data_IF_232766771052
#
_entry.id   IF_232766771052
#
_cell.length_a   1.000
_cell.length_b   1.000
_cell.length_c   1.000
_cell.angle_alpha   90.00
_cell.angle_beta   90.00
_cell.angle_gamma   90.00
#
_symmetry.space_group_name_H-M   'P 1'
#
loop_
_entity.id
_entity.type
_entity.pdbx_description
1 polymer ?
#
# COMPACT_ATOMS: atom_id res chain seq x y z
N UNK A 1 -64.48 -1.30 3.35
CA UNK A 1 -63.45 -1.13 4.83
C UNK A 1 -62.43 -2.00 4.78
N UNK A 2 -63.07 -3.33 4.69
CA UNK A 2 -61.68 -4.39 5.15
C UNK A 2 -60.83 -4.62 4.20
N UNK A 3 -61.41 -4.40 2.99
CA UNK A 3 -60.13 -4.30 1.67
C UNK A 3 -59.42 -3.15 1.86
N UNK A 4 -59.53 -1.77 1.85
CA UNK A 4 -59.31 -0.73 2.41
C UNK A 4 -58.08 -1.06 3.23
N UNK A 5 -58.60 -1.42 4.32
CA UNK A 5 -57.44 -1.57 5.64
C UNK A 5 -56.23 -3.03 5.55
N UNK A 6 -56.77 -3.64 4.60
CA UNK A 6 -55.62 -5.28 4.25
C UNK A 6 -54.66 -4.33 3.35
N UNK A 7 -55.12 -3.59 2.04
CA UNK A 7 -54.05 -2.91 1.35
C UNK A 7 -53.86 -2.02 1.75
N UNK A 8 -53.74 -0.75 3.22
CA UNK A 8 -53.38 0.30 4.07
C UNK A 8 -52.31 -0.59 4.93
N UNK A 9 -52.39 -2.34 5.02
CA UNK A 9 -51.51 -2.94 6.24
C UNK A 9 -50.56 -3.75 5.08
N UNK A 10 -51.20 -4.35 3.96
CA UNK A 10 -49.99 -4.55 3.02
C UNK A 10 -49.01 -3.04 2.67
N UNK A 11 -49.47 -1.95 2.73
CA UNK A 11 -48.71 -1.05 2.06
C UNK A 11 -47.50 -0.32 3.48
N UNK A 12 -48.40 -1.07 4.40
CA UNK A 12 -47.43 -0.62 5.73
C UNK A 12 -45.99 -1.66 5.55
N UNK A 13 -46.70 -2.99 5.37
CA UNK A 13 -46.06 -3.73 5.29
C UNK A 13 -44.58 -4.09 4.60
N UNK A 14 -45.04 -3.23 3.13
CA UNK A 14 -43.89 -3.18 2.18
C UNK A 14 -43.37 -2.12 2.26
N UNK A 15 -43.71 -1.02 3.13
CA UNK A 15 -42.54 -0.06 3.33
C UNK A 15 -41.81 -0.48 4.39
N UNK A 16 -42.07 -0.88 5.56
CA UNK A 16 -41.96 -1.87 6.93
C UNK A 16 -40.59 -2.91 6.26
N UNK A 17 -40.71 -3.87 5.64
CA UNK A 17 -40.08 -4.90 5.17
C UNK A 17 -38.93 -4.18 4.73
N UNK A 18 -38.62 -3.41 3.70
CA UNK A 18 -37.48 -3.12 2.83
C UNK A 18 -36.65 -1.71 3.93
N UNK A 19 -37.38 -1.18 4.77
CA UNK A 19 -37.02 -0.25 5.79
C UNK A 19 -36.17 -1.21 6.85
N UNK A 20 -37.32 -2.40 7.60
CA UNK A 20 -36.55 -3.20 8.34
C UNK A 20 -35.67 -4.07 8.11
N UNK A 21 -36.04 -4.40 7.03
CA UNK A 21 -34.51 -5.13 5.85
C UNK A 21 -33.24 -4.51 5.95
N UNK A 22 -33.21 -3.50 5.07
CA UNK A 22 -32.74 -2.45 4.84
C UNK A 22 -32.05 -1.55 6.63
N UNK A 23 -32.56 -1.25 7.46
CA UNK A 23 -32.28 -1.56 9.10
C UNK A 23 -31.64 -2.86 9.40
N UNK A 24 -32.18 -3.88 9.34
CA UNK A 24 -31.36 -4.90 9.44
C UNK A 24 -30.09 -5.84 9.10
N UNK A 25 -30.36 -5.86 7.81
CA UNK A 25 -28.81 -5.36 7.06
C UNK A 25 -27.99 -3.79 7.50
N UNK A 26 -28.24 -3.20 7.90
CA UNK A 26 -27.38 -2.04 8.32
C UNK A 26 -27.41 -1.23 9.48
N UNK A 27 -28.58 -1.67 10.58
CA UNK A 27 -28.25 -1.29 11.51
C UNK A 27 -28.50 -2.62 12.45
N UNK A 28 -28.90 -3.42 12.16
CA UNK A 28 -29.22 -4.81 12.77
C UNK A 28 -28.04 -5.12 13.12
N UNK A 29 -26.51 -5.02 12.65
CA UNK A 29 -25.32 -5.35 12.35
C UNK A 29 -25.23 -4.17 14.07
N UNK A 30 -25.39 -4.48 14.82
CA UNK A 30 -24.71 -4.08 15.92
C UNK A 30 -23.27 -4.66 15.88
N UNK A 31 -22.43 -4.91 15.30
CA UNK A 31 -21.31 -5.16 15.60
C UNK A 31 -20.92 -5.51 16.49
N UNK A 32 -20.58 -6.72 17.22
CA UNK A 32 -20.31 -7.23 18.26
C UNK A 32 -18.88 -7.51 18.27
N UNK A 33 -18.24 -7.03 18.92
CA UNK A 33 -16.76 -6.84 19.11
C UNK A 33 -16.22 -8.06 18.67
N UNK A 34 -16.08 -8.82 18.67
CA UNK A 34 -15.69 -10.30 18.03
C UNK A 34 -16.42 -10.69 16.63
N UNK A 35 -17.31 -9.69 15.76
CA UNK A 35 -17.84 -9.86 14.29
C UNK A 35 -16.34 -9.08 13.37
N UNK A 36 -15.33 -8.60 13.97
CA UNK A 36 -14.69 -7.87 13.03
C UNK A 36 -13.26 -8.78 12.52
N UNK A 37 -13.59 -9.89 12.29
CA UNK A 37 -12.49 -10.75 11.76
C UNK A 37 -13.08 -11.52 10.74
N UNK A 38 -14.07 -12.47 10.50
CA UNK A 38 -14.49 -12.94 9.34
C UNK A 38 -15.60 -13.27 8.64
N UNK A 39 -15.78 -12.09 7.94
CA UNK A 39 -17.25 -12.16 7.16
C UNK A 39 -17.11 -11.52 6.18
N UNK A 40 -17.15 -12.75 4.69
CA UNK A 40 -17.83 -12.81 3.29
C UNK A 40 -16.92 -12.48 2.22
N UNK A 41 -16.40 -10.68 2.92
CA UNK A 41 -15.65 -9.97 1.87
C UNK A 41 -14.55 -10.13 2.02
N UNK A 42 -13.61 -10.59 3.05
CA UNK A 42 -12.29 -11.17 3.10
C UNK A 42 -12.08 -12.19 2.30
N UNK A 43 -13.05 -13.25 2.20
CA UNK A 43 -11.94 -14.72 1.28
C UNK A 43 -11.48 -14.19 -0.47
N UNK A 44 -12.98 -13.08 -0.89
CA UNK A 44 -12.79 -12.97 -2.11
C UNK A 44 -11.48 -11.57 -2.22
N UNK A 45 -11.66 -11.03 -1.59
CA UNK A 45 -10.45 -9.94 -1.15
C UNK A 45 -8.79 -10.19 -0.92
N UNK A 46 -9.06 -11.31 0.07
CA UNK A 46 -7.73 -12.41 0.31
C UNK A 46 -7.13 -13.31 -0.65
N UNK A 47 -8.28 -13.91 -1.58
CA UNK A 47 -7.57 -15.04 -2.52
C UNK A 47 -6.90 -14.02 -3.82
N UNK A 48 -7.70 -12.59 -4.60
CA UNK A 48 -7.10 -11.22 -4.84
C UNK A 48 -5.78 -10.49 -4.81
N UNK A 49 -5.36 -10.54 -3.26
CA UNK A 49 -4.90 -9.41 -2.23
C UNK A 49 -3.59 -9.02 -3.42
N UNK A 50 -2.44 -10.09 -3.49
CA UNK A 50 -1.90 -10.25 -4.71
C UNK A 50 -1.71 -8.98 -5.81
N UNK A 51 -2.92 -9.54 -6.60
CA UNK A 51 -3.22 -8.73 -7.86
C UNK A 51 -3.80 -6.94 -7.59
N UNK A 52 -4.66 -6.85 -6.11
CA UNK A 52 -5.20 -5.63 -5.65
C UNK A 52 -3.98 -4.74 -5.55
N UNK A 53 -3.19 -5.27 -4.16
CA UNK A 53 -1.36 -4.79 -4.16
C UNK A 53 -1.35 -4.69 -4.92
N UNK A 54 -0.58 -5.03 -6.01
CA UNK A 54 0.15 -4.97 -7.37
C UNK A 54 -0.66 -3.48 -8.04
N UNK A 55 -1.59 -3.53 -8.34
CA UNK A 55 -3.00 -2.16 -8.85
C UNK A 55 -2.68 -1.09 -7.71
N UNK A 56 -3.24 -1.26 -6.33
CA UNK A 56 -2.53 -0.23 -5.33
C UNK A 56 -0.65 0.17 -5.70
N UNK A 57 -0.19 -0.52 -5.83
CA UNK A 57 1.16 -0.15 -6.17
C UNK A 57 1.35 1.10 -7.48
N UNK A 58 0.88 0.07 -8.08
CA UNK A 58 0.94 1.10 -9.32
C UNK A 58 -0.03 2.63 -9.64
N UNK A 59 -0.86 2.77 -8.72
CA UNK A 59 -1.68 4.00 -8.27
C UNK A 59 -1.23 4.78 -7.32
N UNK A 60 -0.37 4.08 -6.34
CA UNK A 60 0.60 5.15 -6.02
C UNK A 60 1.55 6.22 -6.22
N UNK A 61 2.15 5.00 -7.14
CA UNK A 61 3.49 5.95 -7.81
C UNK A 61 2.10 7.16 -9.05
N UNK A 62 1.56 6.88 -9.14
CA UNK A 62 0.73 7.73 -10.06
C UNK A 62 0.64 9.11 -9.48
N UNK A 63 -0.34 8.73 -7.90
CA UNK A 63 -1.01 9.83 -7.19
C UNK A 63 0.20 10.27 -6.54
N UNK A 64 1.36 9.59 -5.71
CA UNK A 64 1.94 10.48 -4.87
C UNK A 64 3.37 10.97 -5.47
N UNK A 65 3.33 10.41 -7.19
CA UNK A 65 4.64 11.16 -7.82
C UNK A 65 5.82 10.01 -7.94
N UNK A 66 6.97 10.92 -8.73
CA UNK A 66 8.09 9.50 -9.38
C UNK A 66 8.30 8.85 -7.98
N UNK A 67 9.35 7.66 -8.21
CA UNK A 67 9.36 6.85 -7.00
C UNK A 67 10.75 7.80 -6.13
N UNK A 68 11.68 8.24 -7.01
CA UNK A 68 12.45 9.09 -6.19
C UNK A 68 12.39 10.32 -5.81
N UNK A 69 11.40 10.95 -5.66
CA UNK A 69 11.07 12.00 -4.59
C UNK A 69 10.62 11.35 -3.03
N UNK A 70 10.01 10.07 -4.06
CA UNK A 70 9.65 9.18 -2.17
C UNK A 70 11.07 8.79 -1.47
N UNK A 71 11.47 8.37 -2.26
CA UNK A 71 12.85 8.17 -1.79
C UNK A 71 13.89 8.94 -0.57
N UNK A 72 14.08 10.31 -1.77
CA UNK A 72 14.27 11.12 -0.95
C UNK A 72 13.82 11.83 -0.25
N UNK A 73 11.88 11.57 0.00
CA UNK A 73 11.65 11.85 0.91
C UNK A 73 11.29 10.79 2.58
N UNK A 74 12.48 9.64 2.33
CA UNK A 74 13.09 8.98 3.76
C UNK A 74 13.99 9.48 3.87
N UNK A 75 14.65 10.54 3.18
CA UNK A 75 15.94 10.83 4.08
C UNK A 75 16.57 10.07 3.87
N UNK A 76 17.46 10.10 2.70
CA UNK A 76 19.13 8.79 2.76
C UNK A 76 20.22 9.18 3.53
N UNK A 77 20.33 10.57 4.06
CA UNK A 77 21.13 11.36 5.29
C UNK A 77 20.92 10.31 6.39
N UNK A 78 19.99 10.36 6.82
CA UNK A 78 19.07 9.96 8.17
C UNK A 78 19.40 8.40 7.97
N UNK A 79 19.51 7.85 6.99
CA UNK A 79 19.53 6.35 6.98
C UNK A 79 21.72 5.65 6.89
N UNK A 80 21.52 6.72 6.16
CA UNK A 80 23.14 7.05 5.72
C UNK A 80 23.91 7.16 7.84
N UNK A 81 23.37 8.35 8.06
CA UNK A 81 23.70 7.99 9.38
C UNK A 81 23.29 6.86 10.56
N UNK A 82 22.53 6.40 10.14
CA UNK A 82 22.15 4.82 11.13
C UNK A 82 22.76 3.95 10.78
N UNK A 83 23.46 3.70 9.29
CA UNK A 83 24.14 2.60 8.83
C UNK A 83 25.60 2.65 9.46
N UNK A 84 26.06 4.16 9.45
CA UNK A 84 27.70 5.00 9.93
C UNK A 84 27.59 4.40 11.67
N UNK A 85 26.08 4.78 12.47
CA UNK A 85 26.49 4.51 13.77
C UNK A 85 26.57 2.48 13.70
N UNK A 86 25.60 1.61 13.63
CA UNK A 86 25.65 0.63 13.13
C UNK A 86 27.35 -0.26 13.00
N UNK A 87 27.33 0.80 11.76
CA UNK A 87 29.19 0.49 11.58
C UNK A 87 30.23 0.59 12.08
N UNK A 88 30.24 1.52 13.27
CA UNK A 88 30.97 2.10 14.34
C UNK A 88 31.18 1.38 15.63
N UNK A 89 29.83 0.90 15.49
CA UNK A 89 29.64 -0.45 16.90
C UNK A 89 29.62 -1.46 16.73
N UNK A 90 29.98 -2.25 14.98
CA UNK A 90 30.28 -3.39 15.04
C UNK A 90 31.33 -3.90 14.32
N UNK A 91 32.43 -2.56 13.93
CA UNK A 91 33.48 -2.57 13.16
C UNK A 91 34.42 -3.19 13.06
N UNK A 92 34.55 -3.68 14.09
CA UNK A 92 36.03 -5.04 14.87
C UNK A 92 35.46 -5.93 14.42
N UNK A 93 34.31 -6.64 14.80
CA UNK A 93 33.50 -7.56 14.61
C UNK A 93 33.78 -7.82 13.45
N UNK A 94 33.29 -6.56 12.61
CA UNK A 94 33.11 -6.92 10.89
C UNK A 94 34.25 -7.36 10.64
N UNK A 95 35.23 -6.56 10.78
CA UNK A 95 36.56 -6.88 10.16
C UNK A 95 37.29 -7.84 10.67
N UNK A 96 36.66 -8.46 11.68
CA UNK A 96 37.56 -9.96 12.09
C UNK A 96 37.01 -10.82 11.39
N UNK A 97 35.46 -10.65 11.22
CA UNK A 97 34.49 -11.80 10.37
C UNK A 97 35.19 -11.73 8.79
N UNK A 98 35.31 -10.82 8.18
CA UNK A 98 35.90 -10.66 6.59
C UNK A 98 36.98 -11.32 6.71
N UNK A 99 37.89 -10.77 7.57
CA UNK A 99 39.41 -10.98 7.53
C UNK A 99 39.54 -12.07 7.50
N UNK A 100 38.84 -12.52 8.84
CA UNK A 100 39.36 -13.94 9.69
C UNK A 100 38.72 -14.85 8.67
N UNK A 101 38.04 -14.84 7.70
CA UNK A 101 37.35 -15.32 6.59
C UNK A 101 37.96 -16.00 5.74
N UNK A 102 38.77 -14.78 5.19
CA UNK A 102 39.23 -14.89 3.92
C UNK A 102 41.27 -15.17 3.99
N UNK A 103 41.37 -14.20 5.18
CA UNK A 103 42.78 -14.24 5.38
C UNK A 103 43.26 -15.69 6.44
N UNK A 104 42.42 -15.95 7.21
CA UNK A 104 42.64 -16.96 8.17
C UNK A 104 44.26 -17.13 8.84
N UNK A 105 44.97 -17.63 8.89
CA UNK A 105 46.16 -17.82 9.73
C UNK A 105 46.98 -16.53 9.41
N UNK A 106 46.86 -15.52 8.17
CA UNK A 106 47.76 -14.43 7.85
C UNK A 106 47.27 -13.26 8.78
N UNK A 107 45.67 -13.46 8.30
CA UNK A 107 45.15 -12.40 10.08
C UNK A 107 45.18 -12.56 11.14
N UNK A 108 45.66 -13.78 11.75
CA UNK A 108 46.30 -13.97 13.18
C UNK A 108 47.66 -13.15 13.61
N UNK A 109 48.75 -13.79 12.27
CA UNK A 109 49.96 -13.30 12.51
C UNK A 109 50.02 -12.03 12.12
N UNK A 110 49.24 -10.99 11.52
CA UNK A 110 49.28 -9.83 11.21
C UNK A 110 49.79 -9.55 12.78
N UNK A 111 50.98 -8.39 12.45
CA UNK A 111 51.52 -7.24 13.29
C UNK A 111 50.59 -6.26 13.59
N UNK A 112 50.15 -6.06 14.95
CA UNK A 112 49.49 -5.14 15.62
C UNK A 112 48.81 -3.94 15.18
N UNK A 113 50.38 -3.30 14.84
CA UNK A 113 50.35 -1.80 13.96
C UNK A 113 49.92 -2.01 12.72
N UNK A 114 49.63 -3.22 11.50
CA UNK A 114 49.19 -3.17 10.70
C UNK A 114 47.54 -3.59 10.73
N UNK A 115 47.18 -4.23 11.67
CA UNK A 115 45.37 -4.47 12.10
C UNK A 115 45.26 -3.08 12.37
N UNK A 116 45.73 -2.31 12.84
CA UNK A 116 45.61 -0.70 13.51
C UNK A 116 45.24 0.26 12.20
N UNK A 117 46.24 0.21 11.12
CA UNK A 117 45.99 0.73 10.39
C UNK A 117 44.80 0.76 8.91
N UNK A 118 44.89 -0.98 9.08
CA UNK A 118 43.58 -1.39 8.17
C UNK A 118 42.44 -0.80 8.91
N UNK A 119 42.25 -1.12 10.10
CA UNK A 119 41.07 -0.35 10.86
C UNK A 119 41.07 1.08 10.75
N UNK A 120 41.96 1.95 10.74
CA UNK A 120 42.08 2.87 11.06
C UNK A 120 41.68 3.55 9.57
N UNK A 121 41.96 2.62 8.12
CA UNK A 121 41.32 2.81 6.42
C UNK A 121 40.17 2.53 6.57
N UNK A 122 39.24 1.44 7.27
CA UNK A 122 38.13 1.36 7.05
C UNK A 122 37.32 2.13 7.84
N UNK A 123 37.25 2.70 9.12
CA UNK A 123 36.57 4.05 9.95
C UNK A 123 36.83 4.93 9.13
N UNK A 124 37.92 5.55 8.42
CA UNK A 124 37.54 7.03 7.68
C UNK A 124 37.00 6.34 6.52
N UNK A 125 36.86 5.61 5.95
CA UNK A 125 36.34 5.76 4.09
C UNK A 125 35.36 4.88 4.01
N UNK A 126 34.62 3.58 5.01
CA UNK A 126 33.75 3.17 4.79
C UNK A 126 32.19 3.73 5.25
N UNK A 127 32.19 5.08 5.99
CA UNK A 127 30.87 5.93 6.09
C UNK A 127 30.85 6.78 4.28
N UNK A 128 31.82 7.17 3.96
CA UNK A 128 31.97 8.34 3.02
C UNK A 128 32.06 7.38 1.43
N UNK A 129 31.63 5.95 2.03
CA UNK A 129 31.11 4.95 0.91
C UNK A 129 29.74 4.79 0.85
N UNK A 130 29.42 4.51 2.44
CA UNK A 130 27.68 4.36 2.17
C UNK A 130 26.86 5.34 1.90
N UNK A 131 27.43 7.18 2.45
CA UNK A 131 26.88 8.33 1.97
C UNK A 131 26.97 7.93 0.28
N UNK A 132 27.64 7.49 -0.27
CA UNK A 132 27.62 7.85 -1.88
C UNK A 132 27.00 6.35 -2.44
N UNK A 133 26.96 5.49 -1.78
CA UNK A 133 26.39 3.95 -1.77
C UNK A 133 24.62 4.78 -2.03
N UNK A 134 24.28 5.60 -1.01
CA UNK A 134 22.83 5.83 -1.05
C UNK A 134 22.98 6.65 -1.72
N UNK A 135 23.54 7.81 -2.31
CA UNK A 135 23.14 8.77 -3.11
C UNK A 135 22.79 7.96 -4.54
N UNK A 136 24.06 7.12 -4.90
CA UNK A 136 24.01 6.57 -6.01
C UNK A 136 22.42 5.29 -5.93
N UNK A 137 22.15 4.66 -5.28
CA UNK A 137 20.86 3.76 -5.14
C UNK A 137 19.51 4.80 -4.95
N UNK A 138 19.38 5.75 -4.66
CA UNK A 138 18.17 7.02 -4.36
C UNK A 138 18.63 7.35 -6.20
N UNK A 139 19.22 7.77 -6.87
CA UNK A 139 19.39 8.13 -8.33
C UNK A 139 19.11 7.42 -8.95
N UNK A 140 19.02 5.96 -8.72
CA UNK A 140 18.72 4.40 -9.42
C UNK A 140 17.13 3.79 -9.14
N UNK A 141 17.05 4.44 -8.30
CA UNK A 141 15.93 3.58 -7.29
C UNK A 141 14.73 3.13 -8.70
N UNK A 142 14.29 4.23 -9.39
CA UNK A 142 13.44 3.44 -10.89
C UNK A 142 13.66 2.05 -11.23
N UNK A 143 14.83 2.13 -10.86
CA UNK A 143 15.09 1.01 -11.89
C UNK A 143 15.33 -0.32 -11.03
N UNK A 144 16.12 0.24 -9.71
CA UNK A 144 16.20 -1.04 -8.37
C UNK A 144 14.90 -1.52 -7.56
N UNK A 145 13.75 -0.84 -7.82
CA UNK A 145 12.49 -1.19 -6.92
C UNK A 145 11.66 -1.20 -8.22
N UNK A 146 10.72 -2.44 -8.26
CA UNK A 146 9.52 -2.65 -9.18
C UNK A 146 7.77 -2.12 -7.64
N UNK A 147 7.79 -1.08 -7.61
CA UNK A 147 6.66 -1.07 -6.38
C UNK A 147 5.82 -1.88 -6.59
N UNK A 148 5.19 -1.91 -8.15
CA UNK A 148 3.36 -3.09 -8.34
C UNK A 148 3.93 -4.57 -7.91
N UNK A 149 4.80 -4.93 -8.27
CA UNK A 149 5.84 -6.33 -7.65
C UNK A 149 5.69 -6.57 -5.76
N UNK A 150 6.60 -5.39 -5.56
CA UNK A 150 6.88 -5.13 -4.41
C UNK A 150 5.52 -5.22 -3.53
N UNK A 151 4.38 -4.26 -3.76
CA UNK A 151 3.32 -4.59 -3.12
C UNK A 151 2.61 -5.83 -3.28
N UNK A 152 2.68 -6.57 -4.44
CA UNK A 152 1.98 -7.84 -4.55
C UNK A 152 2.62 -8.63 -3.82
N UNK A 153 3.82 -8.83 -3.37
CA UNK A 153 4.20 -10.05 -2.55
C UNK A 153 4.16 -9.58 -0.99
N UNK A 154 3.88 -8.26 -0.71
CA UNK A 154 3.60 -7.53 0.81
C UNK A 154 1.77 -8.00 0.58
N UNK A 155 1.28 -7.26 0.25
CA UNK A 155 -0.17 -8.23 0.46
C UNK A 155 -0.35 -9.38 0.49
N UNK A 156 0.14 -9.84 -0.83
CA UNK A 156 -0.09 -11.58 -1.11
C UNK A 156 0.52 -12.81 0.17
N UNK A 157 0.92 -11.52 0.57
CA UNK A 157 1.41 -12.50 2.58
C UNK A 157 0.74 -12.05 3.59
N UNK A 158 0.34 -10.89 3.40
CA UNK A 158 -0.45 -10.13 4.20
C UNK A 158 -2.19 -9.73 3.55
N UNK A 159 -2.80 -10.89 3.07
CA UNK A 159 -4.14 -10.50 2.42
C UNK A 159 -4.81 -9.39 3.63
N UNK A 160 -5.17 -10.32 5.14
CA UNK A 160 -5.50 -9.49 5.69
C UNK A 160 -5.79 -8.03 5.99
N UNK A 161 -4.67 -7.65 6.43
CA UNK A 161 -3.96 -6.28 6.31
C UNK A 161 -4.29 -5.69 4.86
N UNK A 162 -4.81 -5.54 3.91
CA UNK A 162 -5.33 -5.19 2.70
C UNK A 162 -6.61 -5.13 2.94
N UNK A 163 -7.37 -6.31 3.40
CA UNK A 163 -8.85 -6.03 3.57
C UNK A 163 -9.27 -5.03 4.49
N UNK A 164 -8.31 -4.75 6.03
CA UNK A 164 -8.82 -3.73 6.67
C UNK A 164 -8.62 -2.43 5.79
N UNK A 165 -7.50 -2.19 5.49
CA UNK A 165 -7.41 -0.79 4.67
C UNK A 165 -8.47 -0.42 3.89
N UNK A 166 -8.61 -1.31 2.88
CA UNK A 166 -9.69 -1.13 2.41
C UNK A 166 -11.08 -1.31 2.35
N UNK A 167 -11.31 -1.66 3.50
CA UNK A 167 -12.43 -1.33 4.47
C UNK A 167 -12.90 -0.11 5.04
N UNK A 168 -11.77 0.76 5.90
CA UNK A 168 -11.59 1.57 6.00
C UNK A 168 -11.34 2.79 5.34
N UNK A 169 -11.41 2.69 4.11
CA UNK A 169 -11.19 3.49 2.73
C UNK A 169 -12.46 3.47 2.16
N UNK A 170 -13.03 2.26 1.96
CA UNK A 170 -14.48 2.14 1.80
C UNK A 170 -15.85 2.55 2.37
N UNK A 171 -15.47 2.73 3.87
CA UNK A 171 -16.69 3.13 4.27
C UNK A 171 -17.23 4.72 4.21
N UNK A 172 -16.52 5.47 4.26
CA UNK A 172 -17.38 6.34 3.16
C UNK A 172 -18.33 6.47 2.43
N UNK A 173 -18.11 5.37 1.58
CA UNK A 173 -18.48 5.34 0.09
C UNK A 173 -19.87 4.44 0.35
N UNK A 174 -19.46 3.09 1.21
CA UNK A 174 -20.86 2.53 1.99
C UNK A 174 -21.83 3.66 2.52
N UNK A 175 -21.47 3.96 3.67
CA UNK A 175 -22.51 4.75 4.34
C UNK A 175 -23.46 5.83 3.17
N UNK A 176 -22.80 6.41 2.42
CA UNK A 176 -23.47 6.79 1.19
C UNK A 176 -24.77 5.96 0.06
N UNK A 177 -23.81 4.63 -0.25
CA UNK A 177 -24.86 3.86 -0.73
C UNK A 177 -26.20 2.90 -0.01
N UNK A 178 -25.78 2.91 0.99
CA UNK A 178 -27.30 2.08 2.50
C UNK A 178 -27.69 3.26 2.67
N UNK A 179 -27.89 4.33 2.08
CA UNK A 179 -29.18 5.02 1.81
C UNK A 179 -29.73 5.25 0.52
N UNK A 180 -28.95 5.41 -0.93
CA UNK A 180 -29.48 5.14 -2.25
C UNK A 180 -30.12 3.82 -2.56
N UNK A 181 -29.27 3.14 -2.26
CA UNK A 181 -29.65 1.81 -2.92
C UNK A 181 -31.17 1.56 -2.42
N UNK A 182 -31.47 1.53 -1.32
CA UNK A 182 -32.67 0.86 -0.43
C UNK A 182 -34.08 1.89 -1.13
N UNK A 183 -33.53 3.48 -1.52
CA UNK A 183 -35.03 4.03 -1.85
C UNK A 183 -34.82 3.14 -3.60
N UNK A 184 -33.71 3.06 -3.93
CA UNK A 184 -33.91 2.47 -5.77
C UNK A 184 -34.70 0.98 -6.03
N UNK A 185 -34.24 0.25 -4.52
CA UNK A 185 -34.85 -0.93 -4.53
C UNK A 185 -36.34 -0.98 -4.52
N UNK A 186 -37.09 -0.04 -4.11
CA UNK A 186 -38.14 0.09 -3.89
C UNK A 186 -39.29 0.34 -5.14
N UNK A 187 -38.55 0.63 -6.25
CA UNK A 187 -39.02 0.82 -7.44
C UNK A 187 -39.54 -0.75 -8.01
N UNK A 188 -38.40 -1.54 -8.44
CA UNK A 188 -38.79 -3.35 -8.13
C UNK A 188 -40.13 -3.48 -7.90
N UNK A 189 -40.30 -3.31 -6.53
CA UNK A 189 -41.41 -3.53 -5.98
C UNK A 189 -42.29 -3.43 -6.00
N UNK A 190 -42.49 -1.91 -6.92
CA UNK A 190 -43.72 -1.10 -6.98
C UNK A 190 -44.47 -1.74 -8.30
N UNK A 191 -42.99 -2.57 -9.71
CA UNK A 191 -44.04 -2.81 -10.88
C UNK A 191 -44.85 -3.99 -10.69
N UNK A 192 -45.06 -4.69 -10.12
CA UNK A 192 -45.93 -6.05 -10.59
C UNK A 192 -47.33 -5.20 -9.62
N UNK A 193 -47.93 -4.26 -9.67
CA UNK A 193 -48.29 -3.33 -9.49
C UNK A 193 -49.31 -2.73 -10.95
N UNK A 194 -48.58 -2.62 -11.81
CA UNK A 194 -48.43 -2.50 -12.98
C UNK A 194 -48.31 -3.35 -14.23
N UNK A 195 -47.54 -4.16 -13.92
CA UNK A 195 -46.96 -5.22 -15.12
C UNK A 195 -46.70 -7.23 -14.10
N UNK A 196 -47.64 -7.87 -14.05
CA UNK A 196 -47.07 -9.19 -13.41
C UNK A 196 -46.72 -10.02 -14.12
N UNK A 197 -45.91 -10.81 -13.78
CA UNK A 197 -45.18 -12.29 -14.27
C UNK A 197 -43.99 -12.01 -13.94
N UNK A 198 -42.71 -12.35 -14.30
CA UNK A 198 -41.69 -12.48 -14.76
C UNK A 198 -40.53 -10.95 -14.81
N UNK A 199 -41.55 -10.00 -15.36
CA UNK A 199 -41.50 -8.82 -15.73
C UNK A 199 -40.45 -8.06 -14.30
N UNK A 200 -40.97 -8.11 -13.67
CA UNK A 200 -40.48 -7.62 -12.68
C UNK A 200 -39.01 -8.00 -11.86
N UNK A 201 -38.63 -9.46 -12.23
CA UNK A 201 -37.25 -10.01 -12.18
C UNK A 201 -36.54 -9.43 -13.26
N UNK A 202 -36.68 -9.18 -14.04
CA UNK A 202 -35.67 -8.82 -15.43
C UNK A 202 -35.87 -7.58 -14.84
N UNK A 203 -36.66 -6.51 -14.78
CA UNK A 203 -37.08 -5.13 -14.41
C UNK A 203 -36.17 -5.14 -12.90
N UNK A 204 -35.89 -5.73 -12.11
CA UNK A 204 -34.78 -5.35 -10.96
C UNK A 204 -33.54 -5.57 -11.37
N UNK A 205 -33.34 -6.70 -12.14
CA UNK A 205 -32.16 -6.81 -12.62
C UNK A 205 -31.19 -5.70 -13.28
N UNK A 206 -32.12 -4.89 -14.03
CA UNK A 206 -31.85 -4.31 -15.22
C UNK A 206 -31.77 -2.78 -14.16
N UNK A 207 -32.38 -2.58 -13.33
CA UNK A 207 -32.76 -1.56 -12.37
C UNK A 207 -31.29 -1.49 -11.64
N UNK A 208 -31.33 -2.69 -11.00
CA UNK A 208 -29.63 -2.80 -10.04
C UNK A 208 -28.55 -2.77 -10.70
N UNK A 209 -28.38 -3.17 -12.22
CA UNK A 209 -27.33 -2.53 -12.47
C UNK A 209 -27.22 -1.34 -13.22
N UNK A 210 -27.88 -0.41 -13.43
CA UNK A 210 -28.15 0.45 -13.76
C UNK A 210 -28.14 1.32 -12.37
N UNK A 211 -28.64 1.61 -11.27
CA UNK A 211 -28.72 1.92 -10.08
C UNK A 211 -27.07 2.06 -9.91
N UNK A 212 -26.42 0.63 -9.76
CA UNK A 212 -25.29 0.59 -9.51
C UNK A 212 -24.23 1.76 -10.16
N UNK A 213 -24.47 1.67 -11.55
CA UNK A 213 -23.53 2.18 -12.58
C UNK A 213 -23.71 3.78 -12.09
N UNK A 214 -24.63 4.21 -12.00
CA UNK A 214 -25.30 5.58 -11.59
C UNK A 214 -24.60 6.02 -10.45
N UNK A 215 -24.72 5.06 -9.07
CA UNK A 215 -23.75 5.19 -8.19
C UNK A 215 -22.78 5.64 -8.09
N UNK A 216 -21.70 4.74 -8.91
CA UNK A 216 -20.35 4.68 -9.30
C UNK A 216 -19.91 6.11 -9.33
N UNK A 217 -20.83 6.25 -10.99
CA UNK A 217 -20.43 7.72 -11.55
C UNK A 217 -21.04 8.92 -10.50
N UNK A 218 -21.93 8.91 -9.99
CA UNK A 218 -22.59 9.96 -8.84
C UNK A 218 -21.18 9.93 -7.56
N UNK A 219 -20.70 9.10 -7.26
CA UNK A 219 -19.78 8.86 -6.65
C UNK A 219 -18.13 9.64 -6.86
N UNK A 220 -17.79 9.17 -7.92
CA UNK A 220 -16.59 9.70 -8.64
C UNK A 220 -16.41 10.52 -9.51
N UNK A 221 -17.55 11.15 -10.27
CA UNK A 221 -17.68 12.43 -10.69
C UNK A 221 -17.76 13.53 -10.05
N UNK A 222 -17.07 14.62 -10.26
CA UNK A 222 -17.46 16.19 -9.70
C UNK A 222 -18.87 16.37 -10.85
N UNK A 223 -19.44 17.12 -9.44
CA UNK A 223 -20.94 17.69 -10.36
C UNK A 223 -20.75 18.70 -10.90
N UNK A 224 -21.74 18.79 -12.20
CA UNK A 224 -21.31 20.06 -13.26
C UNK A 224 -21.96 21.01 -12.84
N UNK A 225 -20.89 22.45 -13.25
CA UNK A 225 -20.90 23.32 -12.23
C UNK A 225 -22.00 24.25 -11.91
N UNK A 226 -22.90 23.98 -12.39
CA UNK A 226 -24.91 24.49 -12.23
C UNK A 226 -25.28 24.40 -11.30
N UNK A 227 -24.93 22.87 -10.55
CA UNK A 227 -25.38 22.49 -9.60
C UNK A 227 -24.37 22.64 -7.96
N UNK A 228 -23.35 22.89 -8.38
CA UNK A 228 -22.35 23.13 -7.21
C UNK A 228 -23.08 24.43 -6.67
N UNK A 229 -23.70 25.03 -6.59
CA UNK A 229 -24.99 26.12 -6.10
C UNK A 229 -26.21 25.66 -5.20
N UNK A 230 -26.72 24.80 -6.15
CA UNK A 230 -28.27 24.62 -5.84
C UNK A 230 -28.61 23.49 -4.47
N UNK A 231 -27.42 22.41 -4.53
CA UNK A 231 -27.45 21.10 -3.80
C UNK A 231 -26.34 21.21 -2.59
N UNK A 232 -26.49 20.67 -1.46
CA UNK A 232 -25.80 20.43 -0.44
C UNK A 232 -24.24 19.50 -1.00
N UNK A 233 -23.34 20.02 -0.40
CA UNK A 233 -21.88 19.54 -1.05
C UNK A 233 -22.12 17.62 -0.79
N UNK A 234 -22.63 17.37 -0.11
CA UNK A 234 -23.12 16.01 0.98
C UNK A 234 -23.59 15.55 -0.50
N UNK A 235 -24.89 15.65 -0.84
CA UNK A 235 -25.43 15.01 -1.46
C UNK A 235 -25.31 15.12 -3.05
N UNK A 236 -24.42 15.69 -3.78
CA UNK A 236 -23.86 16.06 -4.61
C UNK A 236 -22.88 14.99 -5.23
N UNK A 237 -21.50 14.97 -3.78
CA UNK A 237 -20.46 13.89 -3.80
C UNK A 237 -19.99 13.66 -2.77
N UNK A 238 -20.56 12.40 -2.36
CA UNK A 238 -20.46 12.22 -0.88
C UNK A 238 -19.56 11.82 -0.14
N UNK A 239 -17.97 11.41 -1.34
CA UNK A 239 -16.59 11.49 -1.33
C UNK A 239 -15.83 12.75 -1.35
N UNK A 240 -16.18 13.95 -1.54
CA UNK A 240 -15.12 15.50 -1.55
C UNK A 240 -15.46 15.95 0.04
N UNK A 241 -16.56 15.84 1.02
CA UNK A 241 -16.60 16.16 2.66
C UNK A 241 -15.78 15.40 3.28
N UNK A 242 -15.47 13.93 2.81
CA UNK A 242 -14.98 13.43 3.75
C UNK A 242 -12.46 13.30 2.71
N UNK A 243 -12.38 13.99 2.04
CA UNK A 243 -11.28 13.76 1.39
C UNK A 243 -10.13 14.38 2.34
N UNK A 244 -10.09 14.71 3.28
CA UNK A 244 -8.91 15.25 4.29
C UNK A 244 -8.51 13.94 5.26
N UNK A 245 -9.93 13.09 5.85
CA UNK A 245 -9.69 11.76 6.50
C UNK A 245 -9.53 10.89 4.94
N UNK A 246 -9.66 10.63 3.90
CA UNK A 246 -9.47 10.01 2.89
C UNK A 246 -7.75 9.86 2.62
N UNK A 247 -7.31 10.93 2.39
CA UNK A 247 -5.74 11.79 2.38
C UNK A 247 -5.11 11.43 3.73
N UNK A 248 -5.73 11.41 4.79
CA UNK A 248 -4.96 11.16 6.31
C UNK A 248 -4.67 9.49 6.14
N UNK A 249 -5.69 8.53 5.75
CA UNK A 249 -5.78 7.54 6.10
C UNK A 249 -4.96 6.56 4.93
N UNK A 250 -5.12 7.58 3.81
CA UNK A 250 -3.77 6.87 2.71
C UNK A 250 -2.48 7.47 2.70
N UNK A 251 -2.10 8.42 3.50
CA UNK A 251 -1.12 9.16 3.70
C UNK A 251 -0.53 7.57 4.49
N UNK A 252 -1.17 7.70 6.03
CA UNK A 252 -0.72 6.86 6.75
C UNK A 252 -0.60 5.61 6.34
N UNK A 253 -1.10 4.72 5.78
CA UNK A 253 -1.16 3.41 5.05
C UNK A 253 -0.09 3.52 4.28
N UNK A 254 0.22 4.74 3.26
CA UNK A 254 1.36 4.63 2.39
C UNK A 254 2.81 4.59 3.60
N UNK A 255 2.92 5.45 4.28
CA UNK A 255 4.26 5.61 5.23
C UNK A 255 3.69 4.41 6.01
N UNK A 256 3.02 3.54 6.56
CA UNK A 256 3.04 2.76 7.94
C UNK A 256 3.20 1.39 7.46
N UNK A 257 2.42 0.76 6.23
CA UNK A 257 1.94 -0.51 5.47
C UNK A 257 2.87 -0.70 4.36
N UNK A 258 2.62 0.45 3.49
CA UNK A 258 3.08 0.06 1.91
C UNK A 258 4.80 0.55 1.56
N UNK A 259 4.81 1.58 1.98
CA UNK A 259 6.36 1.95 1.94
C UNK A 259 7.15 2.42 3.15
N UNK A 260 6.73 1.31 4.09
CA UNK A 260 7.66 1.55 5.51
C UNK A 260 9.31 0.96 5.30
N UNK A 261 10.31 1.73 6.04
CA UNK A 261 11.56 2.07 5.51
C UNK A 261 12.21 0.03 5.32
N UNK A 262 11.68 -0.70 6.34
CA UNK A 262 12.28 -2.22 6.65
C UNK A 262 11.98 -2.82 5.39
N UNK A 263 10.44 -2.78 4.70
CA UNK A 263 10.08 -3.32 3.34
C UNK A 263 11.02 -2.36 2.22
N UNK A 264 11.37 -1.59 2.15
CA UNK A 264 11.92 -0.59 0.92
C UNK A 264 13.25 -0.89 0.96
N UNK A 265 13.79 -1.31 2.04
CA UNK A 265 15.34 -1.78 2.25
C UNK A 265 15.25 -3.38 2.12
N UNK A 266 14.40 -4.13 2.72
CA UNK A 266 14.46 -5.72 2.20
C UNK A 266 13.93 -5.87 0.45
N UNK A 267 13.29 -5.07 0.23
CA UNK A 267 13.32 -4.82 -1.33
C UNK A 267 14.01 -4.41 -2.47
N UNK A 268 15.11 -3.40 -1.63
CA UNK A 268 16.53 -2.97 -2.06
C UNK A 268 17.65 -4.40 -2.37
N UNK A 269 17.45 -5.24 -0.79
CA UNK A 269 18.42 -6.36 -0.78
C UNK A 269 18.18 -7.31 -1.52
N UNK A 270 16.86 -7.81 -1.46
CA UNK A 270 16.87 -9.10 -1.64
C UNK A 270 15.12 -9.21 -2.55
N UNK A 271 14.82 -8.00 -3.01
CA UNK A 271 14.05 -7.98 -4.35
C UNK A 271 14.61 -8.22 -5.92
N UNK A 272 14.09 -7.86 -6.59
CA UNK A 272 14.38 -7.78 -8.16
C UNK A 272 15.67 -7.00 -8.46
N UNK A 273 16.18 -6.13 -8.37
CA UNK A 273 17.23 -5.09 -8.12
C UNK A 273 18.06 -5.09 -7.29
N UNK A 274 18.05 -6.61 -6.54
CA UNK A 274 19.09 -7.08 -5.30
C UNK A 274 20.65 -6.74 -5.84
N UNK A 275 20.77 -7.22 -7.54
CA UNK A 275 21.96 -7.75 -7.63
C UNK A 275 22.65 -6.21 -8.13
N UNK A 276 21.46 -5.30 -8.17
CA UNK A 276 22.12 -3.70 -9.07
C UNK A 276 22.44 -3.58 -7.55
N UNK A 277 21.67 -3.18 -6.44
CA UNK A 277 21.70 -2.70 -5.47
C UNK A 277 23.34 -3.26 -4.78
N UNK A 278 23.46 -4.49 -4.99
CA UNK A 278 24.22 -5.17 -4.37
C UNK A 278 25.95 -4.62 -5.62
N UNK A 279 25.65 -4.58 -6.56
CA UNK A 279 26.76 -3.91 -6.97
C UNK A 279 27.06 -2.83 -7.08
N UNK A 280 26.00 -1.87 -7.09
CA UNK A 280 26.39 -0.41 -6.46
C UNK A 280 27.47 -0.40 -4.66
N UNK A 281 26.93 -1.19 -4.26
CA UNK A 281 27.53 -1.36 -3.01
C UNK A 281 28.91 -1.61 -2.79
N UNK A 282 29.13 -2.87 -3.72
CA UNK A 282 30.48 -3.45 -4.29
C UNK A 282 31.29 -2.62 -4.80
N UNK A 283 31.19 -2.49 -5.84
CA UNK A 283 31.78 -0.76 -6.22
C UNK A 283 32.04 -0.12 -5.46
N UNK A 284 31.75 0.36 -4.39
CA UNK A 284 32.05 1.23 -3.62
C UNK A 284 33.09 1.10 -2.01
N UNK A 285 32.49 -0.39 -2.01
CA UNK A 285 33.69 -1.23 -1.34
C UNK A 285 34.72 -1.33 -1.87
N UNK A 286 34.39 -1.95 -3.25
CA UNK A 286 35.95 -2.33 -4.23
C UNK A 286 36.97 -1.26 -3.80
N UNK A 287 36.70 0.41 -3.95
CA UNK A 287 37.05 1.52 -4.38
C UNK A 287 37.82 1.76 -2.92
N UNK A 288 37.89 1.02 -1.85
CA UNK A 288 37.93 1.17 -0.66
C UNK A 288 39.16 0.59 -0.28
N UNK A 289 39.46 -1.00 -0.56
CA UNK A 289 40.17 -1.87 -0.95
C UNK A 289 41.42 -1.84 -1.77
N UNK A 290 40.46 -1.11 -2.82
CA UNK A 290 41.76 -0.70 -4.38
C UNK A 290 42.38 0.35 -3.46
N UNK A 291 42.27 0.85 -2.13
CA UNK A 291 43.25 2.25 -1.81
C UNK A 291 43.85 1.79 -0.44
N UNK A 292 43.88 0.64 -0.66
CA UNK A 292 44.46 -0.06 1.24
C UNK A 292 46.12 0.16 1.45
N UNK A 293 46.36 0.63 2.96
CA UNK A 293 47.70 0.88 2.94
C UNK A 293 49.02 -0.52 2.93
N UNK A 294 49.75 -0.43 1.70
CA UNK A 294 50.78 -1.34 1.79
C UNK A 294 49.71 -2.33 0.52
N UNK A 295 48.71 -2.12 0.15
CA UNK A 295 48.19 -3.24 -0.99
C UNK A 295 49.37 -3.52 -2.11
N UNK A 296 50.43 -3.30 -2.10
CA UNK A 296 51.26 -3.48 -3.38
C UNK A 296 52.32 -5.15 -2.52
N UNK A 297 52.29 -4.87 -0.88
CA UNK A 297 52.85 -5.75 0.01
C UNK A 297 51.77 -6.90 0.06
N UNK A 298 50.04 -6.54 -0.03
CA UNK A 298 49.10 -7.37 0.19
C UNK A 298 49.31 -8.28 -0.61
N UNK A 299 48.77 -7.34 -1.87
CA UNK A 299 48.86 -8.47 -3.31
C UNK A 299 50.29 -9.40 -3.57
N UNK A 300 51.40 -9.54 -2.98
CA UNK A 300 51.86 -10.27 -2.70
C UNK A 300 52.01 -11.56 -2.15
N UNK A 301 51.14 -11.56 -1.00
CA UNK A 301 50.79 -12.30 0.01
C UNK A 301 49.23 -12.96 0.17
N UNK A 302 48.18 -11.74 -0.78
CA UNK A 302 47.21 -12.20 -0.40
C UNK A 302 46.60 -12.83 -2.03
N UNK A 303 46.31 -13.88 -2.06
CA UNK A 303 45.45 -13.95 -3.63
C UNK A 303 44.42 -13.17 -4.09
N UNK A 304 44.18 -12.64 -5.38
CA UNK A 304 42.80 -12.17 -5.86
C UNK A 304 42.09 -12.50 -5.55
N UNK A 305 41.89 -13.75 -5.17
CA UNK A 305 40.44 -14.48 -5.31
C UNK A 305 39.91 -14.27 -3.78
N UNK A 306 40.92 -14.09 -2.32
CA UNK A 306 41.08 -14.04 -1.08
C UNK A 306 40.66 -12.06 -0.98
N UNK A 307 41.02 -11.41 -1.94
CA UNK A 307 40.85 -10.44 -2.01
C UNK A 307 39.28 -9.83 -2.63
N UNK A 308 38.77 -10.65 -3.88
CA UNK A 308 37.75 -10.45 -4.29
C UNK A 308 36.68 -10.98 -3.07
N UNK A 309 36.67 -12.32 -2.19
CA UNK A 309 36.17 -12.96 -1.45
C UNK A 309 35.91 -11.85 -0.41
N UNK A 310 36.80 -10.91 0.00
CA UNK A 310 36.80 -9.88 1.38
C UNK A 310 35.92 -8.62 0.62
N UNK A 311 35.89 -8.18 -0.53
CA UNK A 311 34.65 -7.25 -0.76
C UNK A 311 33.84 -7.81 -0.92
N UNK A 312 33.11 -9.15 -1.31
CA UNK A 312 32.16 -10.07 -1.74
C UNK A 312 31.84 -9.83 -0.10
N UNK A 313 32.24 -10.06 1.04
CA UNK A 313 31.74 -10.19 2.51
C UNK A 313 31.55 -9.17 2.79
N UNK A 314 32.68 -7.90 2.62
CA UNK A 314 32.36 -6.85 3.34
C UNK A 314 30.85 -5.97 2.64
N UNK A 315 30.76 -6.18 1.61
CA UNK A 315 29.44 -6.09 0.43
C UNK A 315 28.28 -6.61 1.24
N UNK A 316 28.25 -7.55 1.97
CA UNK A 316 27.09 -8.63 2.31
C UNK A 316 26.77 -7.88 4.15
N UNK A 317 28.04 -7.41 4.81
CA UNK A 317 27.46 -7.20 5.84
C UNK A 317 27.74 -5.59 6.43
N UNK A 318 27.61 -4.37 4.80
CA UNK A 318 27.06 -3.48 4.62
C UNK A 318 26.04 -3.29 4.42
N UNK A 319 25.49 -4.52 3.64
CA UNK A 319 24.01 -4.68 3.32
C UNK A 319 22.97 -5.40 4.42
N UNK A 320 23.53 -6.05 5.28
CA UNK A 320 22.96 -6.76 6.75
C UNK A 320 22.99 -5.54 7.65
N UNK A 321 23.74 -4.44 7.65
CA UNK A 321 24.30 -3.28 8.59
C UNK A 321 22.86 -2.10 7.88
N UNK A 322 22.54 -2.01 6.72
CA UNK A 322 21.60 -1.67 5.87
C UNK A 322 20.38 -1.88 6.44
N UNK A 323 20.02 -3.02 6.82
CA UNK A 323 18.74 -3.67 7.23
C UNK A 323 18.36 -3.84 8.29
N UNK A 324 19.58 -3.76 9.71
CA UNK A 324 19.09 -3.55 10.53
C UNK A 324 19.18 -2.56 11.29
N UNK A 325 19.93 -1.08 10.71
CA UNK A 325 19.20 0.22 10.70
C UNK A 325 17.71 0.48 9.89
N UNK A 326 17.21 0.42 9.05
CA UNK A 326 16.14 -0.10 8.86
C UNK A 326 14.88 -0.43 9.80
N UNK A 327 15.49 -1.47 10.47
CA UNK A 327 14.36 -1.42 11.70
C UNK A 327 14.58 -1.14 12.79
N UNK A 328 15.12 0.14 13.08
CA UNK A 328 15.46 1.21 14.17
C UNK A 328 14.13 1.87 14.37
N UNK A 329 13.62 1.65 15.74
CA UNK A 329 12.06 2.57 15.48
C UNK A 329 12.10 4.08 15.37
N UNK A 330 13.00 4.40 16.16
CA UNK A 330 13.20 6.15 16.01
C UNK A 330 13.74 6.05 14.68
N UNK A 331 14.40 5.60 14.04
CA UNK A 331 14.53 6.08 11.90
C UNK A 331 13.18 5.99 11.41
N UNK A 332 12.71 4.70 11.54
CA UNK A 332 11.27 4.33 11.34
C UNK A 332 10.40 5.39 11.25
N UNK A 333 10.47 5.82 12.49
CA UNK A 333 9.27 6.90 12.80
C UNK A 333 9.52 8.63 12.21
N UNK A 334 10.69 8.36 12.34
CA UNK A 334 10.91 9.63 11.47
C UNK A 334 11.17 10.00 9.88
N UNK A 335 11.18 8.26 9.24
CA UNK A 335 10.72 8.25 7.73
C UNK A 335 9.02 8.53 7.43
N UNK A 336 8.52 7.55 8.31
CA UNK A 336 6.93 7.55 8.36
C UNK A 336 6.77 9.04 7.70
N UNK A 337 6.95 9.91 9.09
CA UNK A 337 6.26 10.70 9.62
C UNK A 337 6.69 11.79 8.29
N UNK A 338 8.00 12.08 7.44
CA UNK A 338 8.06 12.70 6.60
C UNK A 338 7.57 12.02 5.43
N UNK A 339 7.04 10.97 5.00
CA UNK A 339 6.41 10.12 3.81
C UNK A 339 5.21 10.57 4.23
N UNK A 340 4.39 10.52 5.12
CA UNK A 340 2.74 11.13 5.23
C UNK A 340 3.09 12.29 5.21
N UNK A 341 3.69 13.36 5.69
CA UNK A 341 3.96 14.84 4.67
C UNK A 341 3.75 14.82 3.40
N UNK A 342 4.97 14.36 3.11
CA UNK A 342 4.92 14.07 1.75
C UNK A 342 3.71 13.82 0.72
N UNK A 343 3.23 13.10 1.37
CA UNK A 343 1.98 12.31 0.09
C UNK A 343 0.42 13.31 0.73
N UNK A 344 0.64 13.67 1.97
CA UNK A 344 -0.52 14.62 2.24
C UNK A 344 -0.59 15.58 1.44
N UNK A 345 0.78 16.35 1.49
CA UNK A 345 0.96 17.55 0.45
C UNK A 345 0.84 17.41 -0.56
N UNK A 346 1.16 16.19 -1.29
CA UNK A 346 0.59 15.95 -2.78
C UNK A 346 -0.64 15.88 -3.12
N UNK A 347 -1.37 14.85 -2.18
CA UNK A 347 -2.94 14.67 -2.21
C UNK A 347 -4.15 15.97 -2.20
N UNK A 348 -3.27 16.85 -0.81
CA UNK A 348 -4.07 18.40 -1.16
C UNK A 348 -4.16 18.70 -2.20
N UNK A 349 -2.63 19.06 -2.66
CA UNK A 349 -2.66 19.57 -4.09
C UNK A 349 -3.48 19.19 -5.19
N UNK A 350 -4.16 18.09 -5.46
CA UNK A 350 -4.57 17.62 -6.25
C UNK A 350 -5.80 18.27 -6.65
N UNK A 351 -6.68 18.62 -8.03
CA UNK A 351 -7.82 18.81 -8.26
C UNK A 351 -8.82 17.88 -7.37
N UNK A 352 -10.07 18.13 -7.63
CA UNK A 352 -11.21 17.30 -7.07
C UNK A 352 -11.47 16.46 -8.24
N UNK A 353 -10.86 16.78 -9.42
CA UNK A 353 -11.50 15.53 -10.83
C UNK A 353 -10.37 14.63 -10.49
N UNK A 354 -9.14 15.05 -10.42
CA UNK A 354 -7.73 14.34 -10.52
C UNK A 354 -8.22 13.27 -8.89
N UNK A 355 -8.20 13.31 -7.92
CA UNK A 355 -8.77 12.47 -6.58
C UNK A 355 -9.62 11.86 -6.78
N UNK A 356 -10.70 12.03 -6.97
CA UNK A 356 -11.96 11.58 -7.67
C UNK A 356 -11.66 9.90 -8.52
N UNK A 357 -11.44 10.51 -9.59
CA UNK A 357 -10.58 9.79 -10.82
C UNK A 357 -9.49 8.23 -10.43
N UNK A 358 -8.53 9.11 -9.52
CA UNK A 358 -7.75 8.11 -8.89
C UNK A 358 -8.30 7.08 -7.39
N UNK A 359 -9.26 7.51 -7.45
CA UNK A 359 -10.17 6.69 -6.48
C UNK A 359 -10.86 5.44 -7.04
N UNK A 360 -11.35 6.15 -8.13
CA UNK A 360 -12.06 5.43 -9.34
C UNK A 360 -11.35 4.24 -9.85
N UNK A 361 -9.86 4.57 -10.36
CA UNK A 361 -9.35 3.80 -10.81
C UNK A 361 -8.72 2.50 -9.84
N UNK A 362 -8.20 2.71 -8.78
CA UNK A 362 -8.24 1.91 -7.99
C UNK A 362 -9.39 0.69 -7.34
N UNK A 363 -10.74 1.01 -7.67
CA UNK A 363 -11.83 0.37 -7.65
C UNK A 363 -12.02 -0.22 -9.36
N UNK A 364 -11.65 0.26 -9.66
CA UNK A 364 -12.07 -0.10 -11.35
C UNK A 364 -12.45 -1.72 -11.81
N UNK A 365 -11.42 -2.46 -11.18
CA UNK A 365 -11.62 -3.46 -11.48
C UNK A 365 -12.66 -4.28 -11.74
N UNK A 366 -12.46 -4.15 -10.03
CA UNK A 366 -14.11 -4.83 -8.97
C UNK A 366 -15.23 -4.18 -9.35
N UNK A 367 -15.26 -3.02 -9.95
CA UNK A 367 -17.09 -2.34 -10.44
C UNK A 367 -17.54 -3.30 -11.21
N UNK A 368 -16.93 -4.48 -12.49
CA UNK A 368 -18.12 -5.11 -12.50
C UNK A 368 -18.42 -6.23 -11.53
N UNK A 369 -17.81 -6.31 -10.79
CA UNK A 369 -18.46 -7.61 -9.94
C UNK A 369 -19.59 -6.71 -8.65
N UNK A 370 -18.92 -5.50 -8.36
CA UNK A 370 -19.74 -4.68 -7.75
C UNK A 370 -21.16 -4.61 -8.23
N UNK A 371 -21.29 -4.06 -10.03
CA UNK A 371 -22.67 -4.03 -10.23
C UNK A 371 -23.34 -5.72 -10.36
N UNK A 372 -22.38 -6.67 -10.54
CA UNK A 372 -23.34 -8.09 -10.69
C UNK A 372 -23.84 -8.20 -9.21
N UNK A 373 -23.19 -8.14 -8.14
CA UNK A 373 -23.80 -8.35 -7.03
C UNK A 373 -25.00 -7.45 -6.00
N UNK A 374 -24.76 -6.36 -7.21
CA UNK A 374 -26.00 -5.08 -6.94
C UNK A 374 -27.01 -5.56 -7.65
N UNK A 375 -26.82 -6.28 -9.34
CA UNK A 375 -27.69 -6.64 -9.88
C UNK A 375 -28.89 -8.10 -8.99
N UNK A 376 -27.85 -9.06 -9.00
CA UNK A 376 -28.39 -10.28 -8.44
C UNK A 376 -29.42 -9.48 -7.22
N UNK A 377 -28.53 -9.01 -6.14
CA UNK A 377 -29.22 -8.30 -5.19
C UNK A 377 -31.13 -7.34 -5.69
N UNK A 378 -31.27 -6.61 -6.19
CA UNK A 378 -32.39 -6.13 -6.84
C UNK A 378 -33.14 -7.32 -7.77
N UNK A 379 -32.53 -8.30 -8.39
CA UNK A 379 -33.04 -9.39 -8.82
C UNK A 379 -34.52 -10.26 -8.26
N UNK A 380 -32.92 -11.09 -7.47
CA UNK A 380 -33.67 -11.11 -5.92
C UNK A 380 -35.57 -10.36 -5.62
N UNK A 381 -34.73 -9.45 -4.81
CA UNK A 381 -35.85 -8.26 -4.39
C UNK A 381 -37.18 -8.20 -5.73
N UNK A 382 -36.64 -8.03 -6.86
CA UNK A 382 -37.91 -8.34 -8.17
C UNK A 382 -38.54 -9.39 -8.42
N UNK A 383 -37.84 -11.14 -8.24
CA UNK A 383 -38.26 -11.96 -7.85
C UNK A 383 -39.70 -12.50 -6.48
N UNK A 384 -39.43 -11.78 -5.74
CA UNK A 384 -39.81 -11.65 -4.32
C UNK A 384 -41.26 -11.06 -4.75
N UNK A 385 -41.00 -9.78 -5.62
CA UNK A 385 -42.15 -8.88 -5.45
C UNK A 385 -43.03 -9.62 -6.57
N UNK A 386 -42.33 -10.08 -7.27
CA UNK A 386 -43.31 -11.25 -8.16
C UNK A 386 -44.40 -11.78 -8.16
N UNK A 387 -44.04 -13.20 -6.86
CA UNK A 387 -44.22 -13.73 -5.82
C UNK A 387 -45.63 -13.42 -4.42
N UNK A 388 -45.35 -12.17 -4.33
CA UNK A 388 -45.86 -11.69 -3.48
C UNK A 388 -47.12 -10.64 -4.73
#
# INVERSE_FOLDING_TARGET
MILLALYLLGLCAMAVVPLAGSRALLTGIRLPRRLRADGLLPPLIAARSAEIGRRIGALSLEAVGPLKELAVALGPEDIAAAVNEAFAAEREAILHRVAGKHLGVMWRGLPGAAKVQFEDHLARNVPRAIDKALVEIVAAIDDLIDVPAMQERYFGARPLELSRMIAVVATPCFRALAVVLPALALLPLLLPAFAPGLLPMLAGAIMGYGASRLAVDWLFLPPPAGWRFRLPRRCLTPLLPERAMITTLYADTVADESFRLDIVIDELVAGRGAIATRAIVERRVAAIFARLPGRLLLNLVVSPRAMQGMIESATSELLNLLTVAAREPALVGRCAGRLRHRVRERLDAMDELAFLTMQRNVLRSELPLLHGIVAGVFLVIGLVAALL
#
